data_IF_009138914679
#
_entry.id   IF_009138914679
#
_cell.length_a   1.000
_cell.length_b   1.000
_cell.length_c   1.000
_cell.angle_alpha   90.00
_cell.angle_beta   90.00
_cell.angle_gamma   90.00
#
_symmetry.space_group_name_H-M   'P 1'
#
loop_
_entity.id
_entity.type
_entity.pdbx_description
1 polymer ?
#
# COMPACT_ATOMS: atom_id res chain seq x y z
N UNK A 1 -5.68 15.32 -9.62
CA UNK A 1 -4.99 14.33 -8.72
C UNK A 1 -3.32 15.15 -8.52
N UNK A 2 -2.84 15.52 -9.53
CA UNK A 2 -1.68 15.69 -9.64
C UNK A 2 -1.13 17.32 -8.39
N UNK A 3 -1.91 18.33 -8.47
CA UNK A 3 -2.43 19.09 -7.47
C UNK A 3 -2.66 18.74 -6.18
N UNK A 4 -3.38 17.60 -5.86
CA UNK A 4 -3.49 17.39 -4.37
C UNK A 4 -2.23 16.32 -4.09
N UNK A 5 -1.91 15.46 -5.36
CA UNK A 5 -0.40 14.97 -4.61
C UNK A 5 0.91 15.85 -4.00
N UNK A 6 0.84 17.01 -4.97
CA UNK A 6 1.78 17.92 -4.63
C UNK A 6 1.46 18.75 -3.39
N UNK A 7 0.02 19.09 -3.02
CA UNK A 7 -0.21 19.49 -1.70
C UNK A 7 0.05 18.66 -0.35
N UNK A 8 -0.61 17.19 -0.62
CA UNK A 8 -0.07 15.76 0.10
C UNK A 8 1.25 16.00 0.56
N UNK A 9 2.38 15.90 -0.64
CA UNK A 9 3.56 15.17 -0.43
C UNK A 9 4.32 16.54 0.45
N UNK A 10 3.76 17.80 -0.06
CA UNK A 10 4.46 18.89 0.61
C UNK A 10 4.66 18.70 2.30
N UNK A 11 3.23 18.78 2.71
CA UNK A 11 2.68 18.84 3.85
C UNK A 11 3.52 17.34 4.85
N UNK A 12 3.20 16.03 3.86
CA UNK A 12 3.92 15.31 5.09
C UNK A 12 5.50 14.79 4.98
N UNK A 13 5.84 15.33 3.72
CA UNK A 13 7.59 14.74 3.62
C UNK A 13 7.98 16.22 3.27
N UNK A 14 7.85 17.19 2.89
CA UNK A 14 8.56 18.21 2.90
C UNK A 14 8.94 19.02 1.25
N UNK A 15 8.05 18.09 0.61
CA UNK A 15 8.70 18.08 -0.72
C UNK A 15 7.58 18.03 -1.74
N UNK A 16 7.24 18.57 -2.96
CA UNK A 16 5.98 18.47 -4.11
C UNK A 16 6.62 17.09 -4.83
N UNK A 17 5.73 16.02 -4.61
CA UNK A 17 5.96 15.39 -5.37
C UNK A 17 4.59 14.33 -5.86
N UNK A 18 4.91 13.96 -7.61
CA UNK A 18 3.43 13.76 -7.81
C UNK A 18 3.84 12.14 -8.35
N UNK A 19 5.36 11.40 -8.34
CA UNK A 19 5.84 10.39 -8.64
C UNK A 19 6.81 9.57 -7.49
N UNK A 20 7.22 8.41 -7.25
CA UNK A 20 8.23 7.94 -6.55
C UNK A 20 9.00 7.10 -6.81
N UNK A 21 9.94 6.77 -6.18
CA UNK A 21 11.22 6.14 -6.40
C UNK A 21 10.63 4.40 -5.92
N UNK A 22 10.18 3.62 -6.09
CA UNK A 22 9.97 2.36 -4.80
C UNK A 22 10.98 1.73 -4.29
N UNK A 23 11.37 2.00 -2.82
CA UNK A 23 11.70 1.21 -1.98
C UNK A 23 11.34 0.03 -1.04
N UNK A 24 9.68 -0.28 -0.99
CA UNK A 24 9.09 -0.87 -0.71
C UNK A 24 7.68 -1.19 -0.93
N UNK A 25 7.25 -2.30 -0.51
CA UNK A 25 5.87 -2.79 -1.14
C UNK A 25 5.40 -2.74 0.18
N UNK A 26 4.06 -2.08 0.21
CA UNK A 26 3.48 -2.44 1.66
C UNK A 26 2.40 -3.02 1.04
N UNK A 27 1.80 -4.38 2.13
CA UNK A 27 0.68 -5.01 1.61
C UNK A 27 -0.48 -4.87 2.93
N UNK A 28 -1.56 -4.83 2.02
CA UNK A 28 -3.25 -4.18 2.77
C UNK A 28 -4.14 -5.38 2.65
N UNK A 29 -4.94 -5.10 3.42
CA UNK A 29 -6.40 -5.67 2.83
C UNK A 29 -7.43 -4.09 3.11
N UNK A 30 -8.25 -4.90 2.39
CA UNK A 30 -9.36 -4.00 1.97
C UNK A 30 -10.40 -3.27 3.45
N UNK A 31 -10.17 -4.65 4.31
CA UNK A 31 -11.64 -4.45 5.56
C UNK A 31 -12.76 -4.84 4.74
N UNK A 32 -13.22 -5.10 3.72
CA UNK A 32 -14.54 -5.12 2.73
C UNK A 32 -14.56 -6.49 1.94
N UNK A 33 -15.73 -7.16 1.33
CA UNK A 33 -15.33 -8.02 0.28
C UNK A 33 -15.67 -7.78 -1.10
N UNK A 34 -15.58 -6.40 -1.42
CA UNK A 34 -16.20 -5.90 -3.02
C UNK A 34 -15.30 -5.12 -3.53
N UNK A 35 -14.53 -5.51 -4.76
CA UNK A 35 -13.58 -5.45 -5.65
C UNK A 35 -14.23 -4.47 -6.13
N UNK A 36 -15.08 -4.16 -6.63
CA UNK A 36 -15.96 -3.19 -7.66
C UNK A 36 -15.96 -1.86 -6.34
N UNK A 37 -16.56 -1.84 -5.05
CA UNK A 37 -16.48 -0.84 -4.25
C UNK A 37 -15.51 -0.35 -3.55
N UNK A 38 -14.71 -0.90 -3.47
CA UNK A 38 -13.37 -0.56 -3.26
C UNK A 38 -12.51 0.01 -4.22
N UNK A 39 -12.80 -0.41 -5.60
CA UNK A 39 -12.35 0.97 -6.77
C UNK A 39 -13.37 2.21 -7.11
N UNK A 40 -14.48 1.61 -6.91
CA UNK A 40 -15.56 3.11 -6.69
C UNK A 40 -15.18 4.00 -5.83
N UNK A 41 -14.29 3.46 -4.46
CA UNK A 41 -14.35 4.32 -3.51
C UNK A 41 -12.95 4.98 -3.83
N UNK A 42 -11.97 4.00 -4.44
CA UNK A 42 -10.60 5.04 -4.56
C UNK A 42 -10.56 6.00 -5.94
N UNK A 43 -11.48 5.77 -6.78
CA UNK A 43 -11.70 6.43 -8.28
C UNK A 43 -11.85 7.95 -7.68
N UNK A 44 -12.12 8.23 -6.64
CA UNK A 44 -12.29 9.77 -6.39
C UNK A 44 -11.08 9.96 -5.76
N UNK A 45 -10.71 11.47 -6.40
CA UNK A 45 -9.41 12.16 -6.57
C UNK A 45 -8.94 12.61 -5.32
N UNK A 46 -10.20 13.59 -5.15
CA UNK A 46 -10.35 13.71 -3.08
C UNK A 46 -11.49 13.94 -2.43
N UNK A 47 -11.18 13.48 -1.26
CA UNK A 47 -12.16 13.01 0.13
C UNK A 47 -11.98 14.04 0.87
N UNK A 48 -13.03 15.11 0.68
CA UNK A 48 -13.12 16.33 1.78
C UNK A 48 -12.98 16.03 3.29
N UNK A 49 -13.47 14.71 3.63
CA UNK A 49 -13.57 14.30 4.95
C UNK A 49 -12.63 14.07 5.67
N UNK A 50 -11.13 13.88 4.85
CA UNK A 50 -10.16 13.16 5.46
C UNK A 50 -9.06 14.34 5.95
N UNK A 51 -8.43 14.36 7.27
CA UNK A 51 -7.73 15.42 7.44
C UNK A 51 -6.33 15.49 7.34
N UNK A 52 -5.25 16.54 6.84
CA UNK A 52 -4.04 16.93 6.76
C UNK A 52 -4.15 16.46 5.20
N UNK A 53 -4.94 16.93 4.67
CA UNK A 53 -4.65 16.90 2.99
C UNK A 53 -5.83 15.92 3.09
N UNK A 54 -6.39 16.28 1.46
CA UNK A 54 -8.10 15.88 0.95
C UNK A 54 -7.69 14.72 -0.35
N UNK A 55 -6.05 14.64 -1.06
CA UNK A 55 -5.70 13.56 -1.72
C UNK A 55 -6.42 12.25 -1.18
N UNK A 56 -7.68 11.63 -1.64
CA UNK A 56 -8.14 10.43 -1.43
C UNK A 56 -7.23 9.23 -1.11
N UNK A 57 -7.36 8.51 -0.39
CA UNK A 57 -6.56 6.92 -0.18
C UNK A 57 -6.80 6.24 -1.35
N UNK A 58 -5.68 5.66 -1.68
CA UNK A 58 -5.70 4.39 -2.97
C UNK A 58 -4.47 3.72 -2.98
N UNK A 59 -4.44 2.89 -3.58
CA UNK A 59 -3.47 1.78 -3.96
C UNK A 59 -2.79 1.64 -5.19
N UNK A 60 -1.77 1.59 -5.83
CA UNK A 60 -1.07 1.30 -6.88
C UNK A 60 -2.07 0.12 -7.67
N UNK A 61 -2.07 -1.21 -6.94
CA UNK A 61 -2.81 -2.32 -7.17
C UNK A 61 -4.14 -2.67 -6.20
N UNK A 62 -5.45 -3.25 -6.78
CA UNK A 62 -5.84 -4.12 -5.87
C UNK A 62 -6.20 -5.18 -6.14
N UNK A 63 -6.12 -6.47 -5.58
CA UNK A 63 -6.31 -8.06 -5.86
C UNK A 63 -7.54 -8.25 -5.05
N UNK A 64 -8.27 -9.34 -6.44
CA UNK A 64 -9.77 -9.57 -5.81
C UNK A 64 -9.71 -10.69 -5.02
N UNK A 65 -10.54 -11.17 -5.13
CA UNK A 65 -10.43 -12.69 -3.99
C UNK A 65 -10.20 -13.80 -4.34
N UNK A 66 -10.58 -14.20 -6.23
CA UNK A 66 -9.95 -15.06 -6.89
C UNK A 66 -8.45 -14.45 -7.49
N UNK A 67 -7.85 -13.73 -7.15
CA UNK A 67 -6.53 -13.25 -7.41
C UNK A 67 -6.31 -12.62 -8.54
N UNK A 68 -7.96 -12.09 -9.03
CA UNK A 68 -7.30 -10.69 -10.33
C UNK A 68 -6.60 -9.86 -9.71
N UNK A 69 -5.74 -9.47 -10.49
CA UNK A 69 -5.18 -7.98 -10.65
C UNK A 69 -5.44 -7.00 -11.35
N UNK A 70 -5.86 -5.71 -10.48
CA UNK A 70 -6.59 -4.72 -10.82
C UNK A 70 -5.04 -3.56 -10.61
N UNK A 71 -4.90 -3.11 -11.71
CA UNK A 71 -3.90 -1.64 -11.75
C UNK A 71 -4.48 -0.94 -11.71
N UNK A 72 -4.48 0.31 -10.57
CA UNK A 72 -5.58 1.33 -10.55
C UNK A 72 -4.98 2.84 -10.86
N UNK A 73 -3.46 2.71 -11.02
CA UNK A 73 -2.51 4.29 -11.31
C UNK A 73 -1.14 3.46 -11.22
N UNK A 74 -0.38 3.99 -11.94
CA UNK A 74 0.76 4.16 -12.83
C UNK A 74 1.81 3.06 -11.41
N UNK A 75 2.34 2.45 -11.47
CA UNK A 75 3.69 2.18 -10.57
C UNK A 75 4.04 2.82 -9.37
N UNK A 76 4.79 4.00 -9.94
CA UNK A 76 5.65 4.59 -9.69
C UNK A 76 4.74 6.28 -9.42
N UNK A 77 3.41 6.18 -8.97
CA UNK A 77 2.30 7.19 -8.89
C UNK A 77 2.60 7.28 -7.28
N UNK A 78 2.64 8.33 -6.51
CA UNK A 78 2.31 8.40 -5.25
C UNK A 78 1.12 8.23 -5.27
N UNK A 79 0.36 7.18 -4.24
CA UNK A 79 -0.54 7.03 -3.71
C UNK A 79 -0.91 6.57 -1.84
N UNK A 80 -1.69 7.12 -1.59
CA UNK A 80 -1.98 7.61 -0.26
C UNK A 80 -2.89 6.42 0.46
N UNK A 81 -1.64 5.04 1.08
CA UNK A 81 -2.05 4.41 1.28
C UNK A 81 -1.90 3.86 2.77
N UNK A 82 -0.44 4.49 3.19
CA UNK A 82 0.35 3.80 4.48
C UNK A 82 1.17 5.15 5.25
N UNK A 83 0.63 5.49 6.41
CA UNK A 83 1.08 6.94 7.19
C UNK A 83 2.93 6.69 6.78
N UNK A 84 4.11 7.49 6.70
CA UNK A 84 5.09 7.86 7.07
C UNK A 84 5.68 6.89 5.06
N UNK A 85 5.10 6.06 4.41
CA UNK A 85 5.52 5.38 3.33
C UNK A 85 5.30 5.70 1.82
N UNK A 86 4.62 6.30 2.41
CA UNK A 86 3.69 6.84 1.03
C UNK A 86 4.99 7.37 -0.30
N UNK A 87 5.87 8.02 0.12
CA UNK A 87 6.71 8.78 -0.55
C UNK A 87 7.43 7.79 -1.07
N UNK A 88 7.88 6.80 -1.10
CA UNK A 88 8.18 5.63 -1.45
C UNK A 88 7.91 3.83 -1.65
N UNK A 89 6.79 3.94 -1.33
CA UNK A 89 6.42 2.41 -0.88
C UNK A 89 5.01 2.46 -2.17
N UNK A 90 4.68 1.20 -2.60
CA UNK A 90 3.71 0.90 -3.78
C UNK A 90 3.06 0.22 -3.04
N UNK A 91 1.62 0.60 -2.64
CA UNK A 91 0.17 -0.16 -2.26
C UNK A 91 -0.04 -1.43 -2.67
N UNK A 92 -0.45 -2.41 -2.59
CA UNK A 92 -1.13 -3.28 -3.05
C UNK A 92 -2.45 -3.93 -1.65
N UNK A 93 -3.79 -3.53 -2.33
CA UNK A 93 -4.77 -3.78 -1.86
C UNK A 93 -5.55 -5.40 -1.85
N UNK A 94 -5.66 -5.87 -0.71
CA UNK A 94 -6.35 -7.29 -1.19
C UNK A 94 -7.83 -7.31 -0.74
N UNK A 95 -8.68 -7.51 -1.35
CA UNK A 95 -9.99 -7.73 -1.07
C UNK A 95 -10.30 -8.72 0.33
N UNK A 96 -10.53 -8.13 0.99
CA UNK A 96 -10.82 -9.00 2.19
C UNK A 96 -10.91 -8.63 3.69
N UNK A 97 -10.84 -9.20 4.78
CA UNK A 97 -10.03 -8.80 6.05
C UNK A 97 -11.47 -8.41 6.86
N UNK A 98 -12.43 -8.36 6.68
CA UNK A 98 -13.50 -7.62 7.08
C UNK A 98 -13.95 -7.97 8.83
N UNK A 99 -13.92 -6.95 9.52
CA UNK A 99 -13.86 -7.04 10.92
C UNK A 99 -13.01 -7.76 11.43
N UNK A 100 -11.60 -7.21 11.02
CA UNK A 100 -10.09 -7.98 11.10
C UNK A 100 -9.82 -9.38 11.08
N UNK A 101 -10.74 -10.04 10.33
CA UNK A 101 -10.50 -11.79 10.10
C UNK A 101 -9.73 -11.50 8.85
N UNK A 102 -8.53 -13.11 9.45
CA UNK A 102 -7.74 -13.07 8.51
C UNK A 102 -8.32 -14.66 7.21
N UNK A 103 -8.75 -13.84 6.30
CA UNK A 103 -9.35 -14.40 4.98
C UNK A 103 -9.54 -14.41 4.12
N UNK A 104 -7.84 -13.60 3.53
CA UNK A 104 -7.23 -13.68 2.08
C UNK A 104 -6.87 -15.09 1.67
N UNK A 105 -7.60 -15.13 0.37
CA UNK A 105 -7.38 -16.34 -0.28
C UNK A 105 -5.88 -16.82 -0.73
N UNK A 106 -5.56 -18.28 -0.75
CA UNK A 106 -4.76 -18.89 -1.69
C UNK A 106 -4.37 -18.20 -2.87
N UNK A 107 -5.61 -17.80 -3.49
CA UNK A 107 -5.00 -17.04 -5.11
C UNK A 107 -4.77 -15.49 -4.83
N UNK A 108 -5.23 -14.90 -3.30
CA UNK A 108 -4.47 -14.00 -3.38
C UNK A 108 -3.27 -13.76 -2.94
N UNK A 109 -2.80 -14.95 -2.51
CA UNK A 109 -1.28 -15.19 -2.10
C UNK A 109 -0.25 -15.40 -3.30
N UNK A 110 -0.84 -15.59 -4.21
CA UNK A 110 -0.35 -16.88 -5.07
C UNK A 110 -0.15 -14.95 -6.63
N UNK A 111 -1.13 -14.42 -6.24
CA UNK A 111 -1.14 -12.83 -7.18
C UNK A 111 0.09 -11.94 -6.50
N UNK A 112 0.11 -11.71 -5.16
CA UNK A 112 1.13 -11.31 -4.56
C UNK A 112 2.10 -11.90 -4.35
N UNK A 113 2.52 -13.09 -4.62
CA UNK A 113 3.72 -13.40 -4.63
C UNK A 113 4.21 -12.95 -6.52
N UNK A 114 3.32 -13.22 -7.22
CA UNK A 114 3.47 -13.15 -8.75
C UNK A 114 3.84 -11.12 -8.67
N UNK A 115 3.24 -10.75 -8.39
CA UNK A 115 3.42 -8.98 -8.40
C UNK A 115 4.16 -8.78 -7.73
N UNK A 116 4.42 -8.99 -6.61
CA UNK A 116 5.78 -8.65 -6.14
C UNK A 116 6.78 -8.55 -6.84
N UNK A 117 7.21 -10.37 -7.41
CA UNK A 117 8.58 -10.61 -7.35
C UNK A 117 9.02 -9.95 -8.80
N UNK A 118 7.57 -9.37 -9.64
CA UNK A 118 7.78 -8.61 -11.15
C UNK A 118 8.22 -7.38 -10.29
N UNK A 119 7.61 -6.68 -9.17
CA UNK A 119 8.10 -5.27 -9.03
C UNK A 119 9.17 -5.28 -8.33
N UNK A 120 9.77 -6.42 -7.97
CA UNK A 120 11.35 -5.76 -7.27
C UNK A 120 12.60 -6.62 -8.32
N UNK A 121 11.67 -7.16 -9.85
CA UNK A 121 13.18 -7.40 -10.66
C UNK A 121 12.68 -5.74 -11.57
N UNK A 122 11.85 -5.53 -11.34
CA UNK A 122 11.46 -4.07 -12.36
C UNK A 122 12.26 -2.86 -11.50
N UNK A 123 12.69 -2.92 -10.03
CA UNK A 123 13.11 -1.85 -9.38
C UNK A 123 13.93 -2.57 -8.29
N UNK A 124 15.43 -1.86 -8.64
CA UNK A 124 16.43 -2.95 -7.63
C UNK A 124 16.64 -2.26 -6.34
N UNK A 125 15.92 -0.75 -6.22
CA UNK A 125 15.65 -0.33 -4.94
C UNK A 125 14.71 -0.68 -4.04
N UNK A 126 13.61 -1.57 -4.82
CA UNK A 126 12.62 -1.80 -3.86
C UNK A 126 13.01 -3.12 -3.24
N UNK A 127 13.46 -3.32 -2.07
CA UNK A 127 14.12 -3.81 -1.30
C UNK A 127 13.45 -4.62 0.30
N UNK A 128 12.16 -4.02 0.17
CA UNK A 128 11.81 -4.12 1.71
C UNK A 128 10.29 -4.73 1.28
N UNK A 129 9.67 -5.30 1.78
CA UNK A 129 8.02 -5.83 2.00
C UNK A 129 7.74 -5.87 2.96
N UNK A 130 6.66 -5.12 3.54
CA UNK A 130 6.14 -4.87 4.84
C UNK A 130 4.28 -5.35 4.90
N UNK A 131 3.90 -5.59 5.65
CA UNK A 131 2.30 -6.07 5.78
C UNK A 131 2.55 -4.21 6.56
N UNK A 132 1.38 -4.05 6.51
CA UNK A 132 0.69 -2.73 7.21
C UNK A 132 0.86 -2.73 8.72
N UNK A 133 0.72 -3.42 9.67
CA UNK A 133 0.70 -3.59 10.83
C UNK A 133 1.99 -3.71 10.99
N UNK A 134 3.29 -3.64 10.33
CA UNK A 134 4.36 -3.54 10.48
C UNK A 134 4.94 -2.34 10.60
N UNK A 135 4.51 -1.45 10.06
CA UNK A 135 4.74 0.14 9.82
C UNK A 135 6.20 0.49 11.18
N UNK A 136 5.50 0.07 12.49
CA UNK A 136 6.18 0.33 13.30
C UNK A 136 7.64 0.35 13.22
N UNK A 137 8.10 -0.74 12.66
CA UNK A 137 9.04 -1.71 12.28
C UNK A 137 10.12 -0.56 11.34
N UNK A 138 9.22 0.08 10.49
CA UNK A 138 9.79 0.79 9.39
C UNK A 138 10.10 2.35 9.81
N UNK A 139 9.25 2.39 11.12
CA UNK A 139 9.40 3.85 12.08
C UNK A 139 11.14 3.89 12.49
N UNK A 140 11.78 2.81 12.91
CA UNK A 140 12.82 2.72 12.80
C UNK A 140 14.16 3.19 11.64
N UNK A 141 13.45 3.13 10.20
CA UNK A 141 14.39 2.77 9.45
C UNK A 141 14.61 4.67 8.44
N UNK A 142 15.12 4.41 7.58
CA UNK A 142 15.22 5.44 7.05
C UNK A 142 14.29 6.05 5.96
N UNK A 143 13.13 4.77 5.71
CA UNK A 143 11.98 4.72 5.14
C UNK A 143 10.90 5.31 5.61
N UNK A 144 10.89 5.44 7.13
CA UNK A 144 9.72 6.52 7.23
C UNK A 144 10.27 8.05 7.21
N UNK A 145 9.38 8.56 6.67
CA UNK A 145 9.03 10.05 6.65
C UNK A 145 7.62 10.64 7.16
N UNK A 146 7.24 11.15 8.08
CA UNK A 146 6.25 12.12 8.57
C UNK A 146 6.61 13.04 9.13
N UNK A 147 6.10 14.56 8.32
CA UNK A 147 6.67 15.66 9.18
C UNK A 147 5.33 16.03 9.75
N UNK A 148 4.35 15.60 9.82
CA UNK A 148 2.79 15.81 10.48
C UNK A 148 3.08 15.61 11.66
N UNK A 149 3.22 16.69 13.04
CA UNK A 149 3.58 15.74 14.36
C UNK A 149 2.02 14.81 15.05
N UNK A 150 2.62 13.63 15.76
CA UNK A 150 1.61 12.69 15.84
C UNK A 150 0.82 12.26 14.60
N UNK A 151 0.72 12.35 13.99
CA UNK A 151 0.15 12.04 12.81
C UNK A 151 0.63 10.16 12.31
N UNK A 152 -0.48 9.32 13.13
CA UNK A 152 0.05 7.84 13.24
C UNK A 152 -1.17 7.09 13.70
N UNK A 153 -1.50 5.90 13.12
CA UNK A 153 -2.84 4.99 12.95
C UNK A 153 -2.24 3.60 13.41
N UNK A 154 -2.19 2.83 14.25
CA UNK A 154 -2.04 1.20 14.49
C UNK A 154 -2.50 0.79 13.62
N UNK A 155 -2.08 -0.53 12.65
CA UNK A 155 -2.88 -1.25 11.85
C UNK A 155 -3.18 -2.77 11.85
N UNK A 156 -3.63 -3.36 10.91
CA UNK A 156 -3.72 -4.80 11.52
C UNK A 156 -3.42 -5.49 10.45
N UNK A 157 -3.89 -5.14 9.17
CA UNK A 157 -3.95 -5.70 7.95
C UNK A 157 -2.76 -5.75 7.26
N UNK A 158 -2.28 -6.99 6.71
CA UNK A 158 -3.09 -7.86 6.04
C UNK A 158 -3.25 -9.02 6.82
N UNK A 159 -2.83 -9.32 8.32
CA UNK A 159 -2.33 -10.09 8.97
C UNK A 159 -1.12 -10.96 9.08
N UNK A 160 -0.67 -11.42 10.15
CA UNK A 160 0.92 -12.00 9.99
C UNK A 160 0.66 -13.54 9.30
N UNK A 161 -0.55 -13.62 9.13
CA UNK A 161 -0.57 -15.50 8.38
C UNK A 161 0.37 -15.39 6.96
N UNK A 162 -0.68 -14.01 6.48
CA UNK A 162 -0.41 -14.18 5.01
C UNK A 162 0.81 -13.51 5.06
N UNK A 163 1.26 -12.29 5.41
CA UNK A 163 2.72 -12.39 5.56
C UNK A 163 3.59 -12.83 5.97
N UNK A 164 3.34 -14.44 6.49
CA UNK A 164 4.66 -15.18 6.61
C UNK A 164 4.28 -16.45 5.59
N UNK A 165 3.27 -16.18 5.03
CA UNK A 165 3.20 -17.44 3.76
C UNK A 165 4.12 -16.56 2.45
N UNK A 166 3.49 -14.89 2.00
CA UNK A 166 4.44 -14.53 1.40
C UNK A 166 5.89 -14.40 1.01
N UNK A 167 6.23 -13.95 3.06
CA UNK A 167 8.16 -14.12 2.83
C UNK A 167 8.37 -15.31 2.39
N UNK A 168 8.03 -16.51 2.84
CA UNK A 168 8.61 -17.83 2.78
C UNK A 168 8.51 -18.26 1.32
N UNK A 169 7.85 -17.54 0.65
CA UNK A 169 7.45 -18.01 -1.01
C UNK A 169 8.37 -16.77 -1.41
N UNK A 170 8.48 -15.97 -1.67
CA UNK A 170 9.06 -14.91 -1.79
C UNK A 170 10.59 -15.08 -1.39
N UNK A 171 11.74 -15.62 -0.61
CA UNK A 171 12.66 -16.36 -0.28
C UNK A 171 12.90 -17.38 -1.02
N UNK A 172 11.95 -18.34 -1.07
CA UNK A 172 12.48 -19.42 -2.15
C UNK A 172 12.69 -18.85 -3.02
N UNK A 173 12.20 -18.44 -3.90
CA UNK A 173 12.51 -17.63 -5.06
C UNK A 173 13.92 -16.72 -5.29
N UNK A 174 14.20 -16.40 -4.62
CA UNK A 174 15.46 -15.66 -4.49
C UNK A 174 16.62 -15.27 -4.27
#
# INVERSE_FOLDING_TARGET
>A
RNTLMKAYSKLHYGREMTDIKPRAVVVHWTANDSQEGTYQFFYAEENPRLSYGTLNVGAQFLVGRDGAIWQLMPETALARHAIGLNWCAIGIENVGGARGKEDLTEAQLRANIALISYLKDKYPTLTTVLGHYEQDKAKQTDLWREDVPNYYHGKIDPGPTFMKGLREALTKKG
#
